data_IF_094198453809
#
_entry.id   IF_094198453809
#
_cell.length_a   1.000
_cell.length_b   1.000
_cell.length_c   1.000
_cell.angle_alpha   90.00
_cell.angle_beta   90.00
_cell.angle_gamma   90.00
#
_symmetry.space_group_name_H-M   'P 1'
#
loop_
_entity.id
_entity.type
_entity.pdbx_description
1 polymer ?
#
# COMPACT_ATOMS: atom_id res chain seq x y z
N UNK A 1 -9.54 42.60 -2.04
CA UNK A 1 -10.86 43.62 -1.12
C UNK A 1 -8.88 43.35 -0.01
N UNK A 2 -8.92 44.47 0.32
CA UNK A 2 -7.93 44.74 1.77
C UNK A 2 -8.62 44.66 2.95
N UNK A 3 -8.21 44.10 4.52
CA UNK A 3 -8.45 44.54 5.78
C UNK A 3 -8.93 45.88 5.79
N UNK A 4 -8.74 47.29 5.45
CA UNK A 4 -9.34 48.21 5.38
C UNK A 4 -10.44 48.46 4.42
N UNK A 5 -10.46 48.06 3.26
CA UNK A 5 -11.82 47.80 2.59
C UNK A 5 -12.78 46.78 3.14
N UNK A 6 -12.37 46.22 3.97
CA UNK A 6 -13.23 45.07 4.59
C UNK A 6 -14.37 45.92 5.64
N UNK A 7 -13.15 46.36 6.94
CA UNK A 7 -13.33 47.18 7.86
C UNK A 7 -14.16 48.35 7.14
N UNK A 8 -14.39 48.93 6.41
CA UNK A 8 -15.15 50.22 5.77
C UNK A 8 -16.04 49.33 5.42
N UNK A 9 -16.05 48.82 4.65
CA UNK A 9 -17.40 47.76 3.85
C UNK A 9 -18.35 47.00 4.80
N UNK A 10 -17.76 46.44 6.30
CA UNK A 10 -18.88 45.73 7.15
C UNK A 10 -19.02 46.76 8.09
N UNK A 11 -18.40 47.80 8.16
CA UNK A 11 -18.55 48.71 9.52
C UNK A 11 -17.91 48.58 10.85
N UNK A 12 -17.13 47.47 10.37
CA UNK A 12 -16.00 47.25 11.91
C UNK A 12 -14.83 48.16 11.79
N UNK A 13 -14.28 47.97 13.08
CA UNK A 13 -12.65 48.46 13.11
C UNK A 13 -11.93 47.95 12.60
N UNK A 14 -10.98 48.22 11.45
CA UNK A 14 -9.68 47.50 11.01
C UNK A 14 -9.02 46.95 11.90
N UNK A 15 -8.76 46.86 13.14
CA UNK A 15 -8.06 46.54 14.34
C UNK A 15 -8.98 45.22 14.75
N UNK A 16 -10.48 44.93 14.87
CA UNK A 16 -11.27 44.22 14.82
C UNK A 16 -10.76 42.89 13.79
N UNK A 17 -10.93 43.03 12.71
CA UNK A 17 -10.71 42.40 11.69
C UNK A 17 -9.46 42.06 11.49
N UNK A 18 -8.32 42.68 12.05
CA UNK A 18 -6.98 42.15 11.87
C UNK A 18 -6.77 41.03 13.47
N UNK A 19 -7.61 41.07 14.57
CA UNK A 19 -7.95 40.51 15.51
C UNK A 19 -8.61 38.94 14.87
N UNK A 20 -9.41 39.41 14.14
CA UNK A 20 -10.08 37.89 13.73
C UNK A 20 -9.63 36.85 12.80
N UNK A 21 -8.82 38.02 11.89
CA UNK A 21 -7.77 36.79 10.90
C UNK A 21 -6.65 36.41 11.79
N UNK A 22 -6.22 37.09 12.62
CA UNK A 22 -4.82 36.48 13.57
C UNK A 22 -5.19 35.91 14.50
N UNK A 23 -6.79 35.26 14.64
CA UNK A 23 -6.96 34.25 15.61
C UNK A 23 -6.93 34.68 16.81
N UNK A 24 -6.78 36.04 17.16
CA UNK A 24 -6.50 36.58 18.22
C UNK A 24 -8.31 36.91 18.93
N UNK A 25 -9.32 36.73 18.33
CA UNK A 25 -10.53 36.95 18.48
C UNK A 25 -11.29 35.70 17.85
N UNK A 26 -11.89 34.70 18.11
CA UNK A 26 -12.34 33.41 17.45
C UNK A 26 -13.90 33.89 16.82
N UNK A 27 -14.78 35.35 17.73
CA UNK A 27 -16.04 35.57 17.04
C UNK A 27 -16.12 37.15 17.25
N UNK A 28 -17.35 37.56 16.59
CA UNK A 28 -17.38 39.14 16.50
C UNK A 28 -19.15 39.09 16.69
N UNK A 29 -19.71 39.99 17.44
CA UNK A 29 -20.88 40.31 17.38
C UNK A 29 -21.56 40.71 15.92
N UNK A 30 -20.40 41.48 15.12
CA UNK A 30 -21.00 41.84 13.66
C UNK A 30 -20.22 40.84 12.30
N UNK A 31 -20.37 39.30 13.07
CA UNK A 31 -19.87 38.37 12.08
C UNK A 31 -21.10 38.75 10.77
N UNK A 32 -22.87 39.13 10.80
CA UNK A 32 -23.14 38.98 9.75
C UNK A 32 -23.21 39.87 8.63
N UNK A 33 -22.71 40.90 9.46
CA UNK A 33 -22.14 42.06 8.58
C UNK A 33 -20.63 42.10 7.85
N UNK A 34 -19.59 41.17 8.58
CA UNK A 34 -18.56 41.14 7.71
C UNK A 34 -18.81 39.72 6.75
N UNK A 35 -20.16 39.08 6.93
CA UNK A 35 -20.09 38.28 5.94
C UNK A 35 -21.26 38.77 4.87
N UNK A 36 -21.71 39.39 4.91
CA UNK A 36 -22.20 40.61 3.67
C UNK A 36 -21.51 41.54 2.86
N UNK A 37 -20.74 41.86 3.74
CA UNK A 37 -19.33 42.51 2.88
C UNK A 37 -18.35 41.48 2.06
N UNK A 38 -18.82 40.23 2.19
CA UNK A 38 -17.74 39.53 1.95
C UNK A 38 -18.40 38.83 0.49
N UNK A 39 -19.68 39.02 0.92
CA UNK A 39 -20.99 38.05 -0.18
C UNK A 39 -20.95 36.37 0.25
N UNK A 40 -20.75 36.44 1.21
CA UNK A 40 -20.99 35.25 1.85
C UNK A 40 -21.90 34.43 2.94
N UNK A 41 -22.28 33.28 3.03
CA UNK A 41 -23.50 33.43 4.36
C UNK A 41 -22.61 33.13 5.76
N UNK A 42 -23.40 34.01 6.59
CA UNK A 42 -22.94 33.85 8.25
C UNK A 42 -22.43 32.60 8.88
N UNK A 43 -22.76 31.69 8.39
CA UNK A 43 -22.74 30.04 8.50
C UNK A 43 -21.51 29.58 7.95
N UNK A 44 -20.83 30.26 6.77
CA UNK A 44 -19.67 29.99 5.81
C UNK A 44 -18.64 30.40 6.88
N UNK A 45 -18.93 31.62 8.29
CA UNK A 45 -17.67 32.21 8.37
C UNK A 45 -17.77 31.63 9.85
N UNK A 46 -18.58 30.77 10.50
CA UNK A 46 -18.81 30.32 12.31
C UNK A 46 -18.66 28.91 11.81
N UNK A 47 -19.50 28.35 11.10
CA UNK A 47 -19.10 26.74 10.34
C UNK A 47 -17.07 26.75 9.56
N UNK A 48 -16.51 25.79 10.67
CA UNK A 48 -15.28 25.83 10.01
C UNK A 48 -15.54 24.83 8.63
N UNK A 49 -15.62 25.44 7.25
CA UNK A 49 -15.59 25.46 5.80
C UNK A 49 -15.09 23.66 5.41
N UNK A 50 -15.84 22.55 5.83
CA UNK A 50 -15.52 21.39 6.70
C UNK A 50 -14.55 21.16 7.77
N UNK A 51 -15.09 21.23 8.75
CA UNK A 51 -14.64 20.07 9.27
C UNK A 51 -14.28 18.89 8.56
N UNK A 52 -13.05 18.46 7.67
CA UNK A 52 -12.80 17.57 7.64
C UNK A 52 -13.24 16.83 8.69
N UNK A 53 -13.27 16.37 9.22
CA UNK A 53 -13.75 15.17 10.62
C UNK A 53 -12.22 14.19 9.59
N UNK A 54 -11.21 14.13 9.74
CA UNK A 54 -10.62 13.24 9.71
C UNK A 54 -11.24 11.63 10.67
N UNK A 55 -12.38 11.45 10.07
CA UNK A 55 -12.37 10.01 10.25
C UNK A 55 -11.56 9.32 10.23
N UNK A 56 -10.82 9.08 10.76
CA UNK A 56 -9.47 8.05 10.86
C UNK A 56 -9.42 7.52 9.87
N UNK A 57 -8.62 7.79 8.68
CA UNK A 57 -8.89 6.80 7.57
C UNK A 57 -9.08 5.63 7.52
N UNK A 58 -10.33 4.47 7.25
CA UNK A 58 -9.87 3.16 7.70
C UNK A 58 -8.64 2.46 6.79
N UNK A 59 -7.96 2.24 7.28
CA UNK A 59 -7.06 1.43 6.73
C UNK A 59 -7.20 0.73 5.22
N UNK A 60 -7.53 1.02 4.22
CA UNK A 60 -7.79 -0.27 2.85
C UNK A 60 -7.42 -1.37 2.78
N UNK A 61 -8.33 -2.17 4.02
CA UNK A 61 -7.77 -3.22 4.10
C UNK A 61 -8.37 -4.54 2.83
N UNK A 62 -7.33 -4.94 2.15
CA UNK A 62 -7.91 -5.68 1.14
C UNK A 62 -7.47 -7.35 1.90
N UNK A 63 -8.49 -8.16 0.81
CA UNK A 63 -8.04 -9.84 1.05
C UNK A 63 -8.01 -10.24 0.38
N UNK A 64 -6.74 -11.94 -0.03
CA UNK A 64 -6.50 -12.36 -1.01
C UNK A 64 -6.40 -13.48 -0.61
N UNK A 65 -6.81 -14.51 -1.65
CA UNK A 65 -7.08 -16.44 -1.08
C UNK A 65 -5.62 -16.50 -0.93
N UNK A 66 -5.17 -17.58 0.42
CA UNK A 66 -4.13 -18.15 0.61
C UNK A 66 -4.45 -19.63 -0.70
N UNK A 67 -3.30 -19.35 -1.38
CA UNK A 67 -3.32 -20.52 -2.20
C UNK A 67 -1.87 -21.57 -1.83
N UNK A 68 -2.03 -23.03 -2.14
CA UNK A 68 -0.75 -23.63 -2.61
C UNK A 68 0.79 -23.61 -3.30
N UNK A 69 1.40 -24.39 -3.19
CA UNK A 69 2.95 -23.93 -4.19
C UNK A 69 2.31 -24.43 -5.03
N UNK A 70 1.75 -25.99 -5.15
CA UNK A 70 1.36 -26.49 -6.61
C UNK A 70 0.39 -25.46 -7.59
N UNK A 71 -0.77 -24.90 -6.51
CA UNK A 71 -1.57 -24.25 -7.47
C UNK A 71 -1.26 -22.62 -8.39
N UNK A 72 -0.33 -22.32 -7.46
CA UNK A 72 1.00 -20.94 -7.85
C UNK A 72 1.84 -21.38 -8.71
N UNK A 73 2.09 -22.93 -8.31
CA UNK A 73 3.24 -23.50 -9.87
C UNK A 73 2.50 -23.79 -10.71
N UNK A 74 1.21 -24.39 -11.02
CA UNK A 74 0.40 -24.13 -12.04
C UNK A 74 0.11 -22.95 -12.51
N UNK A 75 -0.08 -22.16 -12.07
CA UNK A 75 -0.48 -20.62 -12.27
C UNK A 75 -2.23 -20.56 -12.64
N UNK A 76 -2.47 -21.17 -12.08
CA UNK A 76 -4.04 -21.19 -11.67
C UNK A 76 -4.71 -20.00 -11.28
N UNK A 77 -5.84 -19.53 -12.46
CA UNK A 77 -6.30 -18.61 -12.32
C UNK A 77 -6.97 -18.40 -10.61
N UNK A 78 -6.53 -17.28 -10.12
CA UNK A 78 -7.29 -16.95 -8.87
C UNK A 78 -8.70 -17.23 -8.93
N UNK A 79 -9.76 -16.78 -9.45
CA UNK A 79 -10.84 -17.14 -9.87
C UNK A 79 -11.13 -18.34 -9.57
N UNK A 80 -10.46 -19.53 -10.18
CA UNK A 80 -10.89 -20.82 -9.74
C UNK A 80 -10.45 -21.39 -8.37
N UNK A 81 -9.67 -20.70 -7.69
CA UNK A 81 -9.15 -21.11 -6.39
C UNK A 81 -10.04 -20.37 -5.19
N UNK A 82 -11.02 -19.57 -5.49
CA UNK A 82 -12.09 -19.03 -4.42
C UNK A 82 -13.06 -19.73 -4.17
N UNK A 83 -13.12 -20.78 -3.79
CA UNK A 83 -14.52 -21.51 -2.61
C UNK A 83 -14.32 -21.40 -1.96
N UNK A 84 -12.93 -22.35 -1.61
CA UNK A 84 -12.14 -22.88 -0.39
C UNK A 84 -11.34 -22.12 0.37
N UNK A 85 -10.45 -21.25 -0.28
CA UNK A 85 -9.66 -20.85 -0.05
C UNK A 85 -9.79 -19.89 1.52
N UNK A 86 -8.71 -19.68 2.72
CA UNK A 86 -8.43 -18.73 3.43
C UNK A 86 -7.93 -17.13 2.91
N UNK A 87 -8.74 -15.97 3.59
CA UNK A 87 -8.08 -15.06 3.10
C UNK A 87 -7.08 -14.53 3.93
N UNK A 88 -6.79 -13.60 3.40
CA UNK A 88 -5.51 -13.05 4.33
C UNK A 88 -5.58 -11.41 4.29
N UNK A 89 -5.73 -10.47 5.04
CA UNK A 89 -5.54 -8.98 5.24
C UNK A 89 -4.54 -8.58 4.65
N UNK A 90 -4.28 -7.54 3.86
CA UNK A 90 -3.07 -6.51 3.54
C UNK A 90 -3.79 -5.08 3.42
N UNK A 91 -3.05 -4.30 4.31
CA UNK A 91 -3.64 -2.53 4.15
C UNK A 91 -2.71 -1.81 2.99
N UNK A 92 -1.58 -2.87 1.89
CA UNK A 92 -1.09 -1.70 0.89
C UNK A 92 -2.48 -2.36 -0.45
N UNK A 93 -2.10 -1.27 -1.25
CA UNK A 93 -3.39 -1.50 -2.68
C UNK A 93 -2.29 -2.32 -3.31
N UNK A 94 -2.85 -3.48 -4.24
CA UNK A 94 -2.57 -4.58 -5.20
C UNK A 94 -3.40 -5.29 -5.82
N UNK A 95 -2.64 -5.71 -7.05
CA UNK A 95 -3.83 -5.68 -8.14
C UNK A 95 -4.72 -7.07 -7.78
N UNK A 96 -6.05 -7.50 -8.62
CA UNK A 96 -7.19 -8.10 -8.02
C UNK A 96 -6.72 -9.65 -8.15
N UNK A 97 -5.29 -9.75 -8.94
CA UNK A 97 -4.72 -10.82 -9.08
C UNK A 97 -3.97 -11.25 -8.42
N UNK A 98 -3.90 -10.78 -7.15
CA UNK A 98 -2.88 -10.65 -5.95
C UNK A 98 -3.33 -12.00 -5.46
N UNK A 99 -2.95 -12.84 -4.57
CA UNK A 99 -2.56 -13.99 -3.79
C UNK A 99 -1.71 -14.10 -2.47
N UNK A 100 -2.19 -14.36 -1.20
CA UNK A 100 -1.63 -15.24 -0.50
C UNK A 100 -0.94 -16.81 -0.92
N UNK A 101 0.68 -16.93 0.05
CA UNK A 101 1.17 -18.23 -0.16
C UNK A 101 2.03 -18.06 1.31
N UNK A 102 1.67 -19.17 1.64
CA UNK A 102 2.41 -19.57 2.92
C UNK A 102 3.80 -19.78 2.82
N UNK A 103 4.93 -19.17 3.01
CA UNK A 103 6.38 -19.72 3.31
C UNK A 103 6.58 -21.20 3.33
N UNK A 104 7.19 -21.87 2.29
CA UNK A 104 7.42 -23.56 2.92
C UNK A 104 9.37 -23.51 3.55
N UNK A 105 9.72 -24.10 3.74
CA UNK A 105 11.76 -24.42 3.83
C UNK A 105 12.05 -22.61 4.51
N UNK A 106 13.52 -23.03 4.70
CA UNK A 106 14.51 -21.95 5.28
C UNK A 106 15.09 -21.21 4.10
N UNK A 107 15.10 -21.20 3.19
CA UNK A 107 15.54 -20.41 1.83
C UNK A 107 16.16 -18.77 1.97
N UNK A 108 15.28 -18.65 2.53
CA UNK A 108 14.54 -17.10 2.93
C UNK A 108 15.25 -16.37 4.05
N UNK A 109 15.09 -17.44 4.93
CA UNK A 109 15.70 -16.78 6.48
C UNK A 109 17.01 -16.19 6.43
N UNK A 110 17.02 -15.26 7.24
CA UNK A 110 16.30 -15.18 8.93
C UNK A 110 15.67 -14.38 8.18
N UNK A 111 15.32 -13.50 7.33
CA UNK A 111 14.36 -12.24 6.45
C UNK A 111 13.04 -13.05 6.53
N UNK A 112 12.82 -14.01 5.81
CA UNK A 112 11.34 -14.49 6.23
C UNK A 112 11.36 -16.27 6.51
N UNK A 113 11.09 -16.22 7.43
CA UNK A 113 10.62 -17.74 8.14
C UNK A 113 9.74 -18.64 7.76
N UNK A 114 9.63 -19.68 7.92
CA UNK A 114 8.92 -21.13 7.69
C UNK A 114 7.51 -20.19 8.70
N UNK A 115 6.44 -20.68 7.24
CA UNK A 115 5.07 -19.94 8.25
C UNK A 115 4.61 -18.75 7.86
N UNK A 116 5.38 -17.65 7.37
CA UNK A 116 5.32 -16.65 7.34
C UNK A 116 4.24 -16.50 6.11
N UNK A 117 3.19 -15.38 5.79
CA UNK A 117 2.38 -15.64 4.96
C UNK A 117 3.02 -14.59 3.71
N UNK A 118 3.35 -14.40 2.68
CA UNK A 118 3.44 -13.36 1.63
C UNK A 118 2.62 -13.11 0.70
N UNK A 119 2.18 -12.00 -0.01
CA UNK A 119 1.50 -11.68 -1.03
C UNK A 119 1.86 -11.50 -1.93
N UNK A 120 1.53 -12.07 -3.16
CA UNK A 120 2.29 -12.54 -4.35
C UNK A 120 1.21 -11.37 -5.47
N UNK A 121 1.81 -10.68 -6.27
CA UNK A 121 1.51 -9.75 -7.22
C UNK A 121 1.88 -10.13 -8.13
N UNK A 122 1.01 -10.90 -9.58
CA UNK A 122 2.05 -11.34 -10.78
C UNK A 122 1.64 -10.32 -11.65
N UNK A 123 0.74 -8.90 -11.49
CA UNK A 123 0.58 -7.37 -12.70
C UNK A 123 1.70 -6.75 -12.21
N UNK A 124 2.39 -6.75 -10.96
CA UNK A 124 3.80 -5.97 -10.70
C UNK A 124 5.00 -6.37 -11.26
N UNK A 125 5.48 -5.20 -11.57
CA UNK A 125 7.02 -5.22 -12.25
C UNK A 125 7.86 -5.14 -10.86
N UNK A 126 9.29 -6.07 -11.67
CA UNK A 126 10.20 -6.23 -10.48
C UNK A 126 10.69 -5.96 -10.93
N UNK A 127 12.59 -5.65 -10.55
CA UNK A 127 13.72 -5.27 -10.22
C UNK A 127 14.75 -5.88 -9.84
N UNK A 128 16.02 -6.14 -10.03
CA UNK A 128 16.86 -7.04 -9.40
C UNK A 128 16.83 -6.50 -7.63
N UNK A 129 17.34 -7.11 -6.75
CA UNK A 129 17.03 -7.23 -5.81
C UNK A 129 15.17 -7.04 -5.27
N UNK A 130 14.24 -7.39 -5.86
CA UNK A 130 13.13 -7.92 -5.60
C UNK A 130 13.13 -8.87 -4.93
N UNK A 131 11.80 -9.60 -4.32
CA UNK A 131 11.29 -10.91 -3.86
C UNK A 131 10.65 -11.33 -4.81
N UNK A 132 10.52 -12.49 -5.37
CA UNK A 132 9.48 -12.82 -6.02
C UNK A 132 9.50 -14.77 -6.18
N UNK A 133 8.05 -14.97 -6.63
CA UNK A 133 7.41 -16.14 -6.66
C UNK A 133 8.10 -16.46 -8.37
N UNK A 134 8.59 -17.33 -8.26
CA UNK A 134 9.31 -18.46 -9.45
C UNK A 134 8.61 -19.82 -9.90
N UNK A 135 8.57 -20.57 -10.80
CA UNK A 135 8.22 -21.87 -11.28
C UNK A 135 9.37 -22.66 -11.93
N UNK A 136 9.80 -23.62 -11.37
CA UNK A 136 10.57 -24.20 -12.70
C UNK A 136 9.48 -25.29 -13.48
N UNK A 137 9.60 -25.50 -14.81
CA UNK A 137 8.73 -25.85 -15.32
C UNK A 137 8.79 -27.68 -14.71
N UNK A 138 9.88 -28.28 -15.05
CA UNK A 138 9.93 -29.78 -14.13
C UNK A 138 9.57 -30.14 -12.93
N UNK A 139 9.20 -29.00 -12.33
CA UNK A 139 8.46 -29.46 -10.60
C UNK A 139 6.93 -28.89 -10.66
N UNK A 140 6.37 -28.20 -11.12
CA UNK A 140 5.02 -27.39 -10.74
C UNK A 140 5.08 -27.15 -9.81
N UNK A 141 6.37 -26.48 -8.86
CA UNK A 141 5.69 -26.12 -7.51
C UNK A 141 6.91 -24.88 -7.94
N UNK A 142 6.01 -23.96 -7.08
CA UNK A 142 6.34 -22.47 -7.48
C UNK A 142 7.79 -22.32 -5.66
N UNK A 143 8.47 -21.59 -6.02
CA UNK A 143 9.69 -21.27 -4.66
C UNK A 143 9.45 -19.64 -4.45
N UNK A 144 9.82 -19.45 -3.51
CA UNK A 144 9.86 -17.78 -3.10
C UNK A 144 11.54 -17.53 -2.95
N UNK A 145 11.92 -16.93 -3.95
CA UNK A 145 13.56 -16.50 -4.07
C UNK A 145 14.12 -14.92 -3.92
N UNK A 146 15.20 -14.33 -4.28
CA UNK A 146 15.16 -12.81 -4.36
C UNK A 146 15.92 -12.64 -5.74
N UNK A 147 15.06 -11.95 -6.61
CA UNK A 147 15.61 -11.59 -8.21
C UNK A 147 16.67 -10.56 -8.24
N UNK A 148 17.36 -11.49 -8.78
CA UNK A 148 19.13 -10.91 -8.77
C UNK A 148 19.52 -11.01 -10.58
N UNK A 149 20.46 -9.84 -10.50
CA UNK A 149 20.89 -9.35 -12.15
C UNK A 149 21.89 -9.26 -12.09
N UNK A 150 22.99 -9.72 -12.77
CA UNK A 150 24.29 -9.84 -12.51
C UNK A 150 25.18 -10.01 -14.07
N UNK A 151 25.42 -8.74 -14.11
CA UNK A 151 26.33 -9.27 -15.55
C UNK A 151 25.40 -9.52 -17.29
N UNK A 152 24.07 -9.07 -17.01
CA UNK A 152 23.34 -9.34 -17.97
C UNK A 152 22.08 -10.96 -17.76
N UNK A 153 22.70 -11.61 -17.04
CA UNK A 153 22.24 -12.55 -16.23
C UNK A 153 21.39 -12.73 -15.45
N UNK A 154 20.47 -13.59 -15.22
CA UNK A 154 19.03 -13.37 -14.30
C UNK A 154 19.18 -15.02 -13.20
N UNK A 155 18.78 -14.22 -11.99
CA UNK A 155 19.16 -15.30 -11.07
C UNK A 155 18.15 -15.27 -9.89
N UNK A 156 17.60 -16.77 -9.38
CA UNK A 156 17.16 -16.75 -8.28
C UNK A 156 17.76 -16.90 -7.22
N UNK A 157 17.49 -16.08 -5.66
CA UNK A 157 18.98 -15.93 -4.95
C UNK A 157 18.38 -16.31 -3.61
N UNK A 158 18.38 -17.32 -2.69
CA UNK A 158 18.16 -17.76 -1.41
C UNK A 158 19.26 -16.77 -0.82
N UNK A 159 18.08 -16.30 0.46
CA UNK A 159 19.06 -15.22 1.56
C UNK A 159 19.69 -16.24 2.30
N UNK A 160 19.50 -17.03 2.49
CA UNK A 160 19.63 -18.07 3.78
C UNK A 160 21.50 -18.50 3.63
N UNK A 161 22.29 -18.32 4.29
CA UNK A 161 23.27 -18.24 4.01
C UNK A 161 23.96 -19.99 4.05
N UNK A 162 23.28 -20.73 4.82
CA UNK A 162 23.57 -22.32 5.18
C UNK A 162 22.53 -23.08 4.06
N UNK A 163 21.50 -22.81 3.52
CA UNK A 163 21.33 -23.04 2.01
C UNK A 163 22.11 -23.64 1.14
N UNK A 164 22.21 -24.92 0.71
CA UNK A 164 23.14 -25.74 0.01
C UNK A 164 23.87 -24.81 -1.19
N UNK A 165 24.72 -24.63 -0.99
CA UNK A 165 25.25 -23.59 -2.35
C UNK A 165 24.84 -23.78 -3.41
N UNK A 166 25.08 -25.09 -3.96
CA UNK A 166 24.72 -25.13 -5.55
C UNK A 166 22.52 -25.03 -5.30
N UNK A 167 22.35 -24.36 -5.05
CA UNK A 167 20.34 -24.13 -4.49
C UNK A 167 20.54 -22.83 -4.38
N UNK A 168 21.83 -22.29 -3.82
CA UNK A 168 21.44 -20.56 -3.29
C UNK A 168 21.66 -19.61 -4.30
N UNK A 169 21.89 -20.47 -5.79
CA UNK A 169 21.91 -19.33 -7.02
C UNK A 169 21.63 -19.99 -7.93
N UNK A 170 20.28 -19.71 -8.34
CA UNK A 170 19.84 -20.94 -9.83
C UNK A 170 19.67 -19.52 -11.00
N UNK A 171 20.00 -19.82 -11.54
CA UNK A 171 20.14 -19.38 -13.30
C UNK A 171 18.52 -19.29 -13.56
N UNK A 172 18.24 -18.22 -13.60
CA UNK A 172 16.72 -18.30 -14.56
C UNK A 172 16.95 -18.19 -15.64
N UNK A 173 16.55 -19.53 -16.35
CA UNK A 173 16.52 -20.65 -17.50
C UNK A 173 15.17 -19.84 -18.67
N UNK A 174 14.96 -20.45 -19.48
CA UNK A 174 14.05 -20.35 -20.64
C UNK A 174 12.91 -21.30 -20.04
N UNK A 175 13.14 -22.28 -18.86
CA UNK A 175 12.40 -23.63 -18.44
C UNK A 175 11.94 -22.75 -16.54
N UNK A 176 12.25 -21.71 -16.53
CA UNK A 176 11.80 -21.09 -15.42
C UNK A 176 10.79 -19.77 -15.42
N UNK A 177 9.97 -19.67 -14.64
CA UNK A 177 9.01 -18.50 -15.13
C UNK A 177 8.58 -17.60 -13.78
N UNK A 178 9.05 -15.98 -13.58
CA UNK A 178 8.64 -15.66 -12.71
C UNK A 178 7.06 -15.59 -12.29
N UNK A 179 6.43 -16.01 -11.35
CA UNK A 179 4.98 -15.48 -11.16
C UNK A 179 4.35 -14.72 -10.80
N UNK A 180 5.08 -13.84 -10.04
CA UNK A 180 4.68 -12.33 -9.73
C UNK A 180 6.00 -12.12 -8.61
N UNK A 181 5.54 -10.94 -7.86
CA UNK A 181 6.70 -10.11 -6.92
C UNK A 181 5.55 -10.23 -5.86
N UNK A 182 6.82 -10.39 -4.95
CA UNK A 182 6.24 -10.05 -2.78
C UNK A 182 5.83 -8.49 -3.24
N UNK A 183 5.00 -8.28 -2.60
CA UNK A 183 4.24 -7.15 -2.19
C UNK A 183 4.14 -6.92 -0.79
N UNK A 184 4.24 -7.23 -0.33
CA UNK A 184 3.85 -7.50 1.81
C UNK A 184 4.07 -8.82 2.31
N UNK A 185 4.35 -8.64 3.42
CA UNK A 185 4.44 -10.07 4.21
C UNK A 185 3.04 -10.09 5.96
N UNK A 186 2.80 -10.94 5.98
CA UNK A 186 2.13 -11.35 7.65
C UNK A 186 2.34 -11.92 7.86
N UNK A 187 2.89 -11.52 9.12
CA UNK A 187 3.10 -12.85 10.30
C UNK A 187 2.17 -13.27 11.37
N UNK A 188 2.25 -14.47 11.27
CA UNK A 188 1.17 -14.48 12.61
C UNK A 188 1.53 -14.38 14.02
N UNK A 189 1.45 -13.98 14.77
CA UNK A 189 2.11 -13.64 16.05
C UNK A 189 1.76 -14.45 17.52
#
# INVERSE_FOLDING_TARGET
MTQSELAEASGVSQVTISHLISGKSLSSRKLPEIAKALGVSPTALTEPSGSIELEDAKPIVNYYPLISHVEAGCFTDISEVKEMASYYPVTKVCSPQTFALRIKGDSMEPRFMEGDIIFVDPEQSYCSGDYVVARVRAGNEATFKQYREVDGKKYLHALNSDFPLDMRFQELTKESEIIGKVVAVYKEF
#
